data_IF_548938436205
#
_entry.id   IF_548938436205
#
_cell.length_a   1.000
_cell.length_b   1.000
_cell.length_c   1.000
_cell.angle_alpha   90.00
_cell.angle_beta   90.00
_cell.angle_gamma   90.00
#
_symmetry.space_group_name_H-M   'P 1'
#
loop_
_entity.id
_entity.type
_entity.pdbx_description
1 polymer ?
#
# COMPACT_ATOMS: atom_id res chain seq x y z
N UNK A 1 20.97 -1.63 -12.12
CA UNK A 1 21.56 -2.13 -10.67
C UNK A 1 20.90 -1.88 -9.61
N UNK A 2 20.27 -3.49 -9.49
CA UNK A 2 19.63 -4.53 -8.42
C UNK A 2 18.06 -3.82 -7.74
N UNK A 3 16.53 -4.17 -7.51
CA UNK A 3 16.49 -5.44 -8.02
C UNK A 3 15.10 -5.45 -8.71
N UNK A 4 14.36 -6.95 -8.97
CA UNK A 4 12.94 -6.53 -9.15
C UNK A 4 12.02 -6.49 -7.97
N UNK A 5 11.51 -5.71 -8.27
CA UNK A 5 10.55 -5.14 -6.83
C UNK A 5 8.84 -5.96 -6.88
N UNK A 6 9.27 -6.98 -6.86
CA UNK A 6 8.28 -8.23 -6.51
C UNK A 6 7.79 -8.44 -5.31
N UNK A 7 8.35 -7.92 -4.05
CA UNK A 7 7.94 -8.01 -2.87
C UNK A 7 8.11 -6.89 -2.23
N UNK A 8 6.77 -6.34 -0.99
CA UNK A 8 5.94 -5.40 -0.41
C UNK A 8 7.51 -5.54 0.51
N UNK A 9 8.34 -4.20 0.15
CA UNK A 9 8.97 -3.83 1.41
C UNK A 9 9.46 -2.78 2.06
N UNK A 10 8.96 -2.09 3.37
CA UNK A 10 8.44 -0.74 3.90
C UNK A 10 10.08 -0.19 3.60
N UNK A 11 11.07 -1.19 4.37
CA UNK A 11 12.47 -0.25 4.27
C UNK A 11 13.02 0.41 3.20
N UNK A 12 12.70 0.15 1.85
CA UNK A 12 12.42 0.96 0.70
C UNK A 12 12.43 2.14 0.97
N UNK A 13 11.29 3.10 1.82
CA UNK A 13 11.52 4.23 1.95
C UNK A 13 11.98 4.85 3.48
N UNK A 14 13.23 3.59 3.95
CA UNK A 14 14.21 4.41 5.05
C UNK A 14 15.12 4.34 4.65
N UNK A 15 15.92 5.33 5.24
CA UNK A 15 17.39 5.32 5.21
C UNK A 15 18.40 4.12 6.06
N UNK A 16 19.18 4.20 6.28
CA UNK A 16 20.10 3.22 7.39
C UNK A 16 20.18 3.73 8.68
N UNK A 17 19.40 5.01 9.31
CA UNK A 17 19.27 4.92 10.30
C UNK A 17 17.50 5.07 10.69
N UNK A 18 17.36 4.21 9.84
CA UNK A 18 15.38 4.19 10.19
C UNK A 18 14.57 5.14 9.83
N UNK A 19 15.32 6.46 9.32
CA UNK A 19 14.27 7.59 9.30
C UNK A 19 14.04 7.85 7.92
N UNK A 20 12.62 8.39 7.65
CA UNK A 20 11.89 8.47 6.70
C UNK A 20 12.66 8.77 5.38
N UNK A 21 12.83 8.47 3.96
CA UNK A 21 13.79 9.28 3.31
C UNK A 21 13.22 10.89 2.73
N UNK A 22 13.94 12.04 2.47
CA UNK A 22 13.61 13.14 2.15
C UNK A 22 12.74 13.26 1.20
N UNK A 23 12.75 11.92 -0.09
CA UNK A 23 12.35 11.98 -1.25
C UNK A 23 11.82 11.15 -1.53
N UNK A 24 10.73 11.27 -2.15
CA UNK A 24 9.79 9.53 -2.27
C UNK A 24 9.83 9.67 -3.87
N UNK A 25 10.80 8.32 -4.35
CA UNK A 25 11.32 8.36 -5.46
C UNK A 25 10.18 7.82 -6.47
N UNK A 26 8.60 6.67 -5.65
CA UNK A 26 8.08 6.19 -6.03
C UNK A 26 6.73 6.61 -7.68
N UNK A 27 6.82 7.86 -7.33
CA UNK A 27 5.81 8.37 -8.59
C UNK A 27 4.75 7.81 -8.60
N UNK A 28 4.01 7.25 -7.90
CA UNK A 28 2.78 7.21 -7.98
C UNK A 28 1.42 7.78 -8.65
N UNK A 29 1.82 9.45 -8.74
CA UNK A 29 0.83 10.19 -9.76
C UNK A 29 1.30 10.92 -10.72
N UNK A 30 2.51 10.52 -10.93
CA UNK A 30 2.85 10.91 -12.27
C UNK A 30 4.31 12.11 -11.96
N UNK A 31 4.18 12.94 -12.95
CA UNK A 31 5.13 13.86 -12.27
C UNK A 31 4.97 15.16 -13.36
N UNK A 32 5.94 16.55 -13.38
CA UNK A 32 6.00 17.58 -13.98
C UNK A 32 4.38 18.48 -13.85
N UNK A 33 4.08 18.85 -15.10
CA UNK A 33 2.87 19.76 -15.61
C UNK A 33 1.52 19.09 -15.55
N UNK A 34 1.19 17.81 -15.54
CA UNK A 34 0.70 16.87 -15.43
C UNK A 34 0.55 15.86 -14.09
N UNK A 35 0.97 16.22 -13.05
CA UNK A 35 0.96 15.20 -12.01
C UNK A 35 -0.35 15.66 -11.56
N UNK A 36 -0.87 14.55 -10.74
CA UNK A 36 -2.13 14.11 -10.48
C UNK A 36 -3.00 15.25 -9.47
N UNK A 37 -3.83 15.83 -9.80
CA UNK A 37 -4.03 17.08 -9.19
C UNK A 37 -5.06 16.48 -7.67
N UNK A 38 -4.94 15.17 -7.41
CA UNK A 38 -5.10 15.02 -6.66
C UNK A 38 -4.22 14.19 -5.47
N UNK A 39 -2.88 14.39 -5.66
CA UNK A 39 -1.86 13.83 -5.10
C UNK A 39 -1.52 14.07 -3.43
N UNK A 40 -2.11 15.16 -3.15
CA UNK A 40 -2.02 15.96 -1.70
C UNK A 40 -3.36 15.26 -1.16
N UNK A 41 -4.27 15.45 -1.62
CA UNK A 41 -5.58 14.67 -0.67
C UNK A 41 -5.41 13.13 -0.64
N UNK A 42 -5.05 12.36 -1.53
CA UNK A 42 -4.86 11.02 -1.60
C UNK A 42 -3.91 10.41 -0.55
N UNK A 43 -2.88 11.41 -0.59
CA UNK A 43 -1.53 11.03 0.56
C UNK A 43 -2.50 11.38 1.99
N UNK A 44 -2.67 12.31 2.20
CA UNK A 44 -3.12 12.62 3.46
C UNK A 44 -4.47 11.55 4.04
N UNK A 45 -5.37 11.31 3.03
CA UNK A 45 -6.52 10.01 2.80
C UNK A 45 -5.81 9.04 3.15
N UNK A 46 -5.04 8.44 2.27
CA UNK A 46 -4.35 7.23 2.48
C UNK A 46 -3.82 7.01 3.77
N UNK A 47 -3.22 7.83 4.60
CA UNK A 47 -2.65 8.26 5.96
C UNK A 47 -3.24 7.84 6.81
N UNK A 48 -4.69 9.34 7.05
CA UNK A 48 -5.45 8.66 7.65
C UNK A 48 -6.75 7.23 7.70
N UNK A 49 -6.95 7.02 6.58
CA UNK A 49 -8.24 6.01 6.59
C UNK A 49 -6.97 4.83 7.19
N UNK A 50 -5.72 4.72 6.63
CA UNK A 50 -4.44 3.24 7.33
C UNK A 50 -4.32 3.26 8.62
N UNK A 51 -3.89 4.60 8.67
CA UNK A 51 -3.50 4.72 10.66
C UNK A 51 -5.14 4.14 11.18
N UNK A 52 -6.45 4.92 11.21
CA UNK A 52 -7.47 4.58 11.79
C UNK A 52 -7.81 3.38 11.80
N UNK A 53 -7.91 2.82 10.56
CA UNK A 53 -8.19 1.35 10.22
C UNK A 53 -7.29 0.22 11.28
N UNK A 54 -5.98 0.94 11.22
CA UNK A 54 -4.94 -0.34 11.98
C UNK A 54 -5.13 0.12 13.49
N UNK A 55 -5.17 1.53 14.08
CA UNK A 55 -5.25 1.61 15.22
C UNK A 55 -6.55 0.76 15.91
N UNK A 56 -7.31 0.78 15.04
CA UNK A 56 -9.20 0.08 15.75
C UNK A 56 -9.11 -1.12 15.47
N UNK A 57 -8.46 -1.76 14.59
CA UNK A 57 -8.77 -3.40 13.99
C UNK A 57 -7.32 -4.05 14.01
N UNK A 58 -7.41 -5.22 13.94
CA UNK A 58 -6.76 -6.39 13.50
C UNK A 58 -7.00 -7.37 12.21
N UNK A 59 -6.42 -6.97 11.32
CA UNK A 59 -6.61 -7.63 10.04
C UNK A 59 -5.95 -9.41 10.17
N UNK A 60 -6.92 -10.46 9.95
CA UNK A 60 -5.96 -11.70 9.82
C UNK A 60 -6.67 -12.52 8.69
N UNK A 61 -5.89 -13.92 8.12
CA UNK A 61 -6.18 -14.24 7.26
C UNK A 61 -7.89 -15.23 7.70
N UNK A 62 -8.78 -15.24 6.52
CA UNK A 62 -10.33 -15.97 7.38
C UNK A 62 -10.09 -17.18 7.13
N UNK A 63 -10.48 -18.15 8.00
CA UNK A 63 -9.96 -19.23 8.45
C UNK A 63 -10.69 -20.30 6.80
N UNK A 64 -9.76 -21.14 6.58
CA UNK A 64 -10.12 -22.11 5.18
C UNK A 64 -10.39 -21.53 3.95
N UNK A 65 -10.26 -19.97 3.73
CA UNK A 65 -10.69 -19.26 2.25
C UNK A 65 -8.89 -18.94 1.94
N UNK A 66 -8.97 -19.23 0.13
CA UNK A 66 -7.86 -18.65 -0.07
C UNK A 66 -7.39 -16.95 0.00
N UNK A 67 -5.79 -16.52 0.34
CA UNK A 67 -5.53 -15.55 0.18
C UNK A 67 -4.82 -15.41 -1.30
N UNK A 68 -4.79 -14.06 -2.29
CA UNK A 68 -4.36 -13.81 -3.21
C UNK A 68 -3.17 -13.82 -2.94
N UNK A 69 -2.09 -14.34 -4.04
CA UNK A 69 -0.97 -14.23 -3.88
C UNK A 69 -0.60 -12.46 -4.60
N UNK A 70 0.36 -11.96 -3.74
CA UNK A 70 0.71 -10.20 -4.54
C UNK A 70 0.88 -10.16 -6.10
N UNK A 71 1.15 -11.24 -6.82
CA UNK A 71 1.38 -11.53 -8.12
C UNK A 71 -0.28 -11.69 -8.89
N UNK A 72 -1.58 -11.88 -7.98
CA UNK A 72 -2.58 -12.43 -8.66
C UNK A 72 -3.59 -10.73 -8.40
N UNK A 73 -3.13 -10.33 -9.99
CA UNK A 73 -3.50 -9.18 -10.09
C UNK A 73 -4.51 -9.34 -11.53
N UNK A 74 -6.01 -8.62 -11.35
CA UNK A 74 -6.62 -8.24 -12.33
C UNK A 74 -5.92 -7.19 -13.04
N UNK A 75 -5.93 -7.09 -14.27
CA UNK A 75 -4.80 -6.40 -15.37
C UNK A 75 -6.82 -5.26 -16.17
N UNK A 76 -6.60 -4.18 -16.13
CA UNK A 76 -7.54 -3.37 -16.56
C UNK A 76 -7.07 -1.80 -16.35
N UNK A 77 -7.65 -0.64 -16.81
CA UNK A 77 -7.16 0.33 -16.52
C UNK A 77 -6.65 0.32 -15.42
N UNK A 78 -7.02 0.34 -13.98
CA UNK A 78 -5.80 0.02 -13.36
C UNK A 78 -5.71 -1.92 -12.33
N UNK A 79 -4.56 -1.96 -11.76
CA UNK A 79 -4.29 -2.76 -11.11
C UNK A 79 -5.09 -2.96 -10.24
N UNK A 80 -6.08 -4.34 -9.59
CA UNK A 80 -6.67 -4.47 -9.11
C UNK A 80 -6.31 -5.81 -8.01
N UNK A 81 -6.53 -6.33 -7.35
CA UNK A 81 -6.30 -7.82 -7.06
C UNK A 81 -7.90 -8.78 -6.89
N UNK A 82 -7.60 -10.01 -6.89
CA UNK A 82 -9.10 -10.47 -7.59
C UNK A 82 -9.98 -10.61 -5.91
N UNK A 83 -10.88 -10.45 -5.80
CA UNK A 83 -12.01 -10.64 -4.89
C UNK A 83 -11.69 -11.83 -3.56
N UNK A 84 -11.50 -11.00 -2.47
CA UNK A 84 -10.90 -12.07 -1.04
C UNK A 84 -11.76 -11.69 -0.14
N UNK A 85 -11.32 -11.91 1.10
CA UNK A 85 -12.05 -12.18 2.26
C UNK A 85 -11.03 -11.93 3.26
N UNK A 86 -11.37 -10.49 4.11
CA UNK A 86 -10.29 -10.80 5.11
C UNK A 86 -10.85 -10.61 6.62
N UNK A 87 -10.58 -11.78 8.08
CA UNK A 87 -10.97 -11.70 8.90
C UNK A 87 -10.73 -9.85 9.33
N UNK A 88 -11.51 -9.53 9.99
CA UNK A 88 -11.38 -8.20 10.89
C UNK A 88 -11.85 -7.99 12.25
N UNK A 89 -10.94 -7.63 12.83
CA UNK A 89 -11.25 -8.28 14.67
C UNK A 89 -11.00 -6.77 15.13
N UNK A 90 -11.60 -6.38 15.94
CA UNK A 90 -11.56 -4.72 17.14
C UNK A 90 -10.85 -4.81 18.28
N UNK A 91 -9.65 -3.85 17.71
CA UNK A 91 -8.68 -3.37 18.88
C UNK A 91 -9.52 -2.51 19.69
N UNK A 92 -9.06 -2.88 20.53
CA UNK A 92 -9.85 -2.05 22.40
C UNK A 92 -8.77 -1.05 22.76
#
# INVERSE_FOLDING_TARGET
>A
MKQATKVSRPERFLDDAGQLLKQDLSMPFGGGRRVCVGETFSRHVTYLFLSALLQNFTFAAPAGRPIPKPDDVISGFTLSPPDFWVKVIPRN
#
